data_IF_745430076650
#
_entry.id   IF_745430076650
#
_cell.length_a   1.000
_cell.length_b   1.000
_cell.length_c   1.000
_cell.angle_alpha   90.00
_cell.angle_beta   90.00
_cell.angle_gamma   90.00
#
_symmetry.space_group_name_H-M   'P 1'
#
loop_
_entity.id
_entity.type
_entity.pdbx_description
1 polymer ?
#
# COMPACT_ATOMS: atom_id res chain seq x y z
N UNK A 1 3.93 14.68 0.20
CA UNK A 1 3.56 14.43 -1.37
C UNK A 1 2.16 15.24 -1.80
N UNK A 2 2.09 16.00 -2.93
CA UNK A 2 1.17 16.72 -3.80
C UNK A 2 0.52 16.12 -5.12
N UNK A 3 -0.81 16.09 -4.93
CA UNK A 3 -1.82 15.65 -6.19
C UNK A 3 -2.19 16.09 -6.81
N UNK A 4 -2.13 16.51 -8.55
CA UNK A 4 -2.51 17.02 -9.49
C UNK A 4 -3.38 16.54 -10.06
N UNK A 5 -4.68 17.13 -10.22
CA UNK A 5 -5.65 16.37 -11.96
C UNK A 5 -5.41 17.61 -12.77
N UNK A 6 -4.94 17.45 -13.93
CA UNK A 6 -5.26 17.88 -15.60
C UNK A 6 -6.01 17.26 -16.19
N UNK A 7 -6.25 17.39 -16.89
CA UNK A 7 -6.90 17.30 -17.93
C UNK A 7 -7.13 15.96 -18.24
N UNK A 8 -6.14 15.63 -18.83
CA UNK A 8 -5.14 14.55 -19.76
C UNK A 8 -3.96 13.54 -18.94
N UNK A 9 -4.14 13.95 -17.64
CA UNK A 9 -2.99 13.67 -16.73
C UNK A 9 -3.25 13.35 -14.96
N UNK A 10 -2.74 12.91 -14.21
CA UNK A 10 -2.48 13.18 -12.87
C UNK A 10 -0.99 13.25 -12.77
N UNK A 11 -1.28 14.28 -12.25
CA UNK A 11 0.86 15.14 -11.42
C UNK A 11 0.61 14.56 -9.92
N UNK A 12 2.12 14.42 -9.99
CA UNK A 12 2.46 13.53 -8.77
C UNK A 12 3.49 14.71 -8.09
N UNK A 13 3.75 15.38 -7.27
CA UNK A 13 4.84 16.15 -7.02
C UNK A 13 5.46 15.56 -5.25
N UNK A 14 6.65 15.52 -4.73
CA UNK A 14 7.67 15.10 -4.12
C UNK A 14 6.72 13.24 -3.27
N UNK A 15 6.37 12.51 -4.38
CA UNK A 15 5.62 11.41 -3.96
C UNK A 15 7.14 10.52 -3.01
N UNK A 16 6.31 9.90 -2.06
CA UNK A 16 7.13 9.84 -1.04
C UNK A 16 7.95 8.20 -1.08
N UNK A 17 7.78 7.80 -2.14
CA UNK A 17 8.17 6.33 -2.38
C UNK A 17 9.57 6.10 -3.36
N UNK A 18 10.68 5.81 -2.98
CA UNK A 18 11.65 6.20 -4.17
C UNK A 18 11.89 4.90 -5.44
N UNK A 19 11.09 3.89 -4.81
CA UNK A 19 10.93 3.04 -5.93
C UNK A 19 9.90 3.13 -7.15
N UNK A 20 9.00 4.10 -6.71
CA UNK A 20 7.91 4.34 -7.22
C UNK A 20 7.73 5.15 -9.23
N UNK A 21 7.31 4.68 -9.85
CA UNK A 21 7.80 5.56 -11.32
C UNK A 21 7.28 6.93 -11.40
N UNK A 22 6.95 7.37 -10.11
CA UNK A 22 6.60 8.42 -10.44
C UNK A 22 7.00 9.37 -9.54
N UNK A 23 8.21 8.78 -9.01
CA UNK A 23 8.79 9.19 -7.72
C UNK A 23 10.01 10.34 -8.43
N UNK A 24 10.49 11.10 -7.95
CA UNK A 24 10.07 12.24 -6.58
C UNK A 24 8.54 12.57 -7.18
N UNK A 25 8.64 13.48 -8.62
CA UNK A 25 7.60 13.87 -9.61
C UNK A 25 7.78 12.72 -10.80
N UNK A 26 6.28 12.77 -11.33
CA UNK A 26 6.09 12.08 -12.11
C UNK A 26 4.49 12.25 -12.52
N UNK A 27 3.91 11.61 -13.47
CA UNK A 27 2.59 11.45 -14.32
C UNK A 27 2.26 10.69 -14.59
N UNK A 28 0.70 10.27 -14.20
CA UNK A 28 0.13 8.82 -15.18
C UNK A 28 -0.95 9.45 -16.17
N UNK A 29 -1.11 9.25 -17.60
CA UNK A 29 -1.83 9.44 -18.66
C UNK A 29 -2.88 8.43 -17.87
N UNK A 30 -4.47 8.64 -18.34
CA UNK A 30 -5.66 7.73 -18.06
C UNK A 30 -5.34 6.66 -19.05
N UNK A 31 -4.36 5.86 -20.02
CA UNK A 31 -4.65 4.76 -20.88
C UNK A 31 -3.25 4.19 -19.91
N UNK A 32 -2.43 4.77 -18.70
CA UNK A 32 -1.38 3.64 -18.09
C UNK A 32 -2.46 3.66 -16.69
N UNK A 33 -3.49 4.23 -16.78
CA UNK A 33 -4.39 3.97 -15.38
C UNK A 33 -5.59 2.63 -15.83
N UNK A 34 -5.40 0.87 -15.36
CA UNK A 34 -6.24 -0.23 -15.40
C UNK A 34 -7.28 0.58 -14.77
N UNK A 35 -7.56 0.59 -13.57
CA UNK A 35 -8.84 0.46 -12.35
C UNK A 35 -8.34 1.40 -11.37
N UNK A 36 -9.18 2.25 -10.49
CA UNK A 36 -8.88 3.13 -9.32
C UNK A 36 -9.95 2.63 -8.09
N UNK A 37 -9.19 2.51 -7.11
CA UNK A 37 -10.00 3.16 -5.97
C UNK A 37 -10.24 4.12 -5.19
N UNK A 38 -11.46 5.06 -5.15
CA UNK A 38 -11.36 6.17 -4.44
C UNK A 38 -12.29 6.15 -3.34
N UNK A 39 -12.47 5.11 -3.03
CA UNK A 39 -13.13 4.04 -1.76
C UNK A 39 -11.97 3.72 -0.57
N UNK A 40 -11.36 3.25 -1.04
CA UNK A 40 -9.96 2.74 -0.31
C UNK A 40 -9.71 3.50 1.11
N UNK A 41 -9.68 2.78 2.03
CA UNK A 41 -8.82 3.50 3.46
C UNK A 41 -7.82 4.84 2.99
N UNK A 42 -7.27 4.69 1.97
CA UNK A 42 -6.07 5.20 1.19
C UNK A 42 -6.78 5.52 -0.41
N UNK A 43 -7.13 6.91 -1.07
CA UNK A 43 -7.69 6.41 -2.73
C UNK A 43 -6.27 6.03 -3.33
N UNK A 44 -6.43 5.16 -4.17
CA UNK A 44 -5.35 4.71 -5.65
C UNK A 44 -5.97 4.68 -6.31
N UNK A 45 -4.82 4.52 -7.97
CA UNK A 45 -5.30 4.22 -8.81
C UNK A 45 -3.87 3.03 -8.91
N UNK A 46 -4.06 2.23 -10.21
CA UNK A 46 -3.75 0.84 -10.56
C UNK A 46 -3.46 1.16 -11.62
N UNK A 47 -1.93 1.09 -12.14
CA UNK A 47 -1.17 0.88 -13.46
C UNK A 47 -1.90 -0.11 -14.13
N UNK A 48 -1.46 0.08 -14.95
CA UNK A 48 -1.63 -1.20 -16.69
C UNK A 48 -0.08 -2.31 -15.99
N UNK A 49 0.89 -1.98 -15.41
CA UNK A 49 2.01 -2.30 -15.04
C UNK A 49 1.44 -3.30 -13.51
N UNK A 50 0.30 -2.89 -13.08
CA UNK A 50 0.24 -3.46 -11.38
C UNK A 50 0.50 -2.54 -10.75
N UNK A 51 1.22 -1.49 -10.80
CA UNK A 51 1.67 -0.52 -9.81
C UNK A 51 0.71 0.41 -9.34
N UNK A 52 0.59 0.07 -7.94
CA UNK A 52 -0.41 0.98 -6.99
C UNK A 52 -0.29 2.34 -6.90
N UNK A 53 -0.44 3.54 -6.98
CA UNK A 53 -0.11 4.79 -7.13
C UNK A 53 -1.35 5.52 -6.05
N UNK A 54 -0.51 5.80 -4.80
CA UNK A 54 -1.76 6.10 -3.81
C UNK A 54 -2.09 8.23 -3.92
N UNK A 55 -3.05 8.29 -3.67
CA UNK A 55 -3.86 9.58 -3.88
C UNK A 55 -4.33 10.11 -2.53
N UNK A 56 -4.02 11.56 -2.19
CA UNK A 56 -4.09 12.05 -1.05
C UNK A 56 -5.49 12.23 -0.48
N UNK A 57 -5.84 11.65 0.47
CA UNK A 57 -7.19 11.82 0.75
C UNK A 57 -8.36 12.76 0.86
N UNK A 58 -7.52 14.07 0.47
CA UNK A 58 -8.08 15.64 0.42
C UNK A 58 -8.68 15.41 -1.54
N UNK A 59 -8.00 14.45 -2.09
CA UNK A 59 -7.91 14.36 -3.54
C UNK A 59 -9.09 13.57 -3.88
N UNK A 60 -9.63 12.80 -2.88
CA UNK A 60 -10.84 11.73 -3.39
C UNK A 60 -12.14 12.01 -4.12
N UNK A 61 -12.87 13.62 -4.29
CA UNK A 61 -13.58 14.06 -5.08
C UNK A 61 -12.67 13.88 -6.28
N UNK A 62 -11.47 14.62 -6.32
CA UNK A 62 -10.98 14.82 -7.95
C UNK A 62 -10.87 13.40 -8.64
N UNK A 63 -10.12 12.95 -7.60
CA UNK A 63 -9.92 11.45 -8.58
C UNK A 63 -11.05 10.56 -8.97
N UNK A 64 -12.22 10.59 -8.29
CA UNK A 64 -13.40 10.64 -8.93
C UNK A 64 -14.16 11.26 -9.80
N UNK A 65 -14.00 12.30 -9.95
CA UNK A 65 -14.33 12.87 -11.43
C UNK A 65 -13.73 12.88 -12.80
N UNK A 66 -12.28 12.74 -12.30
CA UNK A 66 -11.06 12.24 -13.19
C UNK A 66 -11.74 10.99 -13.57
N UNK A 67 -11.69 9.82 -12.70
CA UNK A 67 -12.22 8.22 -13.09
C UNK A 67 -13.35 8.41 -14.31
N UNK A 68 -14.25 9.25 -13.79
CA UNK A 68 -15.42 9.22 -14.51
C UNK A 68 -15.57 9.70 -15.60
N UNK A 69 -14.21 11.03 -15.54
CA UNK A 69 -13.90 11.51 -17.46
C UNK A 69 -13.48 10.73 -18.40
N UNK A 70 -12.56 10.20 -17.87
CA UNK A 70 -12.04 9.16 -18.59
C UNK A 70 -12.31 7.47 -18.75
N UNK A 71 -13.51 6.95 -17.90
CA UNK A 71 -13.64 5.81 -18.12
C UNK A 71 -13.17 4.60 -17.49
N UNK A 72 -12.13 5.13 -16.47
CA UNK A 72 -11.64 4.58 -15.58
C UNK A 72 -12.62 3.71 -14.54
N UNK A 73 -12.46 2.44 -14.91
CA UNK A 73 -13.24 1.38 -13.51
C UNK A 73 -12.91 1.43 -11.92
N UNK A 74 -14.22 1.79 -11.34
CA UNK A 74 -13.97 1.86 -10.29
C UNK A 74 -13.90 0.59 -9.26
N UNK A 75 -12.76 0.06 -9.02
CA UNK A 75 -12.48 -1.44 -8.57
C UNK A 75 -12.25 -1.73 -7.34
N UNK A 76 -13.06 -1.78 -6.53
CA UNK A 76 -12.91 -2.27 -4.43
C UNK A 76 -12.06 -3.51 -4.57
N UNK A 77 -11.00 -3.64 -4.18
CA UNK A 77 -10.04 -4.36 -3.57
C UNK A 77 -9.52 -5.17 -2.78
N UNK A 78 -9.64 -6.41 -2.44
CA UNK A 78 -9.18 -6.84 -1.21
C UNK A 78 -8.37 -6.11 -0.34
N UNK A 79 -7.98 -5.54 0.50
CA UNK A 79 -6.43 -5.16 1.34
C UNK A 79 -5.18 -6.49 1.35
N UNK A 80 -4.76 -6.69 0.91
CA UNK A 80 -4.14 -8.05 1.19
C UNK A 80 -2.85 -7.69 1.96
N UNK A 81 -2.36 -6.69 2.16
CA UNK A 81 -1.21 -5.85 3.23
C UNK A 81 -1.86 -5.71 4.30
N UNK A 82 -3.37 -5.52 4.25
CA UNK A 82 -4.12 -5.29 5.80
C UNK A 82 -4.25 -6.26 6.14
N UNK A 83 -4.37 -7.36 5.39
CA UNK A 83 -4.75 -9.15 6.15
C UNK A 83 -2.84 -10.05 6.41
N UNK A 84 -1.95 -9.22 5.91
CA UNK A 84 -0.91 -9.39 6.40
C UNK A 84 -0.01 -9.22 7.18
N UNK A 85 -0.54 -7.47 7.69
CA UNK A 85 0.01 -6.79 8.77
C UNK A 85 -0.91 -6.83 10.03
N UNK A 86 -2.06 -7.25 10.21
CA UNK A 86 -2.74 -7.30 11.30
C UNK A 86 -2.48 -7.64 12.58
N UNK A 87 -1.25 -9.07 12.28
CA UNK A 87 -0.46 -9.42 14.04
C UNK A 87 0.70 -7.84 14.26
N UNK A 88 0.57 -6.80 13.78
CA UNK A 88 1.58 -5.87 14.27
C UNK A 88 0.22 -4.91 14.65
N UNK A 89 -0.85 -4.36 14.28
CA UNK A 89 -1.81 -3.59 15.17
C UNK A 89 -1.47 -3.67 16.94
N UNK A 90 -1.51 -2.42 17.17
CA UNK A 90 -1.62 -2.63 18.68
C UNK A 90 -3.31 -3.13 19.21
N UNK A 91 -3.63 -4.14 18.79
CA UNK A 91 -4.62 -4.64 18.96
C UNK A 91 -4.79 -6.36 19.37
N UNK A 92 -5.48 -6.46 20.35
CA UNK A 92 -5.60 -8.09 20.87
C UNK A 92 -6.36 -8.55 19.64
N UNK A 93 -6.20 -9.08 18.86
CA UNK A 93 -6.62 -9.89 17.79
C UNK A 93 -7.24 -11.11 18.03
N UNK A 94 -8.38 -11.16 17.91
CA UNK A 94 -8.95 -12.71 18.99
C UNK A 94 -9.13 -13.56 17.95
N UNK A 95 -8.55 -14.99 18.34
CA UNK A 95 -8.81 -16.51 17.34
C UNK A 95 -9.79 -16.60 15.96
N UNK A 96 -11.03 -16.34 16.24
CA UNK A 96 -11.82 -16.31 15.37
C UNK A 96 -11.34 -15.09 13.67
N UNK A 97 -11.21 -14.15 14.34
CA UNK A 97 -10.39 -13.02 13.81
C UNK A 97 -9.11 -13.33 12.80
N UNK A 98 -8.18 -13.66 13.83
CA UNK A 98 -6.90 -14.49 13.41
C UNK A 98 -7.33 -15.32 12.20
N UNK A 99 -8.49 -15.91 12.25
CA UNK A 99 -8.71 -17.34 11.51
C UNK A 99 -9.09 -16.66 10.08
N UNK A 100 -10.35 -15.51 10.32
CA UNK A 100 -10.84 -15.16 8.89
C UNK A 100 -10.20 -14.52 8.59
N UNK A 101 -8.82 -13.86 8.73
CA UNK A 101 -7.82 -13.15 8.15
C UNK A 101 -7.25 -14.38 7.33
N UNK A 102 -6.51 -15.30 8.09
CA UNK A 102 -5.88 -16.26 7.32
C UNK A 102 -6.63 -16.82 5.96
N UNK A 103 -8.36 -17.22 6.45
CA UNK A 103 -9.13 -17.29 5.01
C UNK A 103 -9.15 -16.63 4.26
N UNK A 104 -9.19 -15.24 4.40
CA UNK A 104 -8.85 -14.53 3.20
C UNK A 104 -7.46 -14.45 2.52
N UNK A 105 -6.79 -14.47 3.25
CA UNK A 105 -5.08 -14.57 2.92
C UNK A 105 -4.95 -16.27 1.50
N UNK A 106 -5.72 -17.24 2.15
CA UNK A 106 -5.72 -18.46 1.36
C UNK A 106 -6.56 -18.27 0.13
N UNK A 107 -7.58 -17.33 0.24
CA UNK A 107 -8.49 -17.36 -0.77
C UNK A 107 -7.61 -16.53 -2.05
N UNK A 108 -6.89 -15.40 -1.33
CA UNK A 108 -5.54 -15.04 -2.08
C UNK A 108 -4.14 -15.62 -2.99
N UNK A 109 -4.71 -16.83 -2.90
CA UNK A 109 -3.43 -17.65 -2.62
C UNK A 109 -2.54 -18.16 -2.17
N UNK A 110 -2.10 -17.27 -0.80
CA UNK A 110 -1.66 -17.78 0.00
C UNK A 110 -1.38 -18.76 0.74
N UNK A 111 0.01 -19.67 0.87
CA UNK A 111 0.23 -20.67 1.61
C UNK A 111 0.34 -20.29 2.90
N UNK A 112 0.43 -20.54 3.91
CA UNK A 112 0.55 -20.70 5.01
C UNK A 112 2.00 -20.17 5.26
N UNK A 113 2.93 -21.26 5.29
CA UNK A 113 3.93 -20.89 5.42
C UNK A 113 4.73 -19.50 4.77
N UNK A 114 4.22 -18.87 3.29
CA UNK A 114 4.50 -17.61 2.73
C UNK A 114 3.94 -16.80 3.55
N UNK A 115 2.71 -16.68 4.31
CA UNK A 115 2.52 -15.58 5.76
C UNK A 115 3.07 -15.64 6.67
N UNK A 116 3.72 -16.41 7.16
CA UNK A 116 4.36 -16.85 8.21
C UNK A 116 6.26 -16.16 8.00
N UNK A 117 6.42 -16.38 6.21
CA UNK A 117 7.30 -15.56 6.36
C UNK A 117 7.88 -14.53 5.78
N UNK A 118 6.48 -14.17 5.51
CA UNK A 118 6.32 -12.26 5.16
C UNK A 118 6.43 -11.74 6.31
N UNK A 119 5.28 -12.34 7.39
CA UNK A 119 5.35 -11.65 8.31
C UNK A 119 6.39 -11.46 9.34
N UNK A 120 7.60 -12.81 9.40
CA UNK A 120 8.55 -12.80 10.03
C UNK A 120 9.60 -11.92 9.60
N UNK A 121 9.70 -11.59 8.04
CA UNK A 121 10.81 -10.82 7.68
C UNK A 121 9.87 -9.37 7.99
N UNK A 122 8.94 -9.02 8.04
CA UNK A 122 8.59 -7.77 7.90
C UNK A 122 8.46 -7.24 9.69
N UNK A 123 8.44 -8.37 10.34
CA UNK A 123 8.40 -8.07 12.05
C UNK A 123 9.06 -6.89 12.83
N UNK A 124 10.88 -6.92 12.69
CA UNK A 124 11.34 -6.45 12.92
C UNK A 124 11.13 -4.74 12.77
N UNK A 125 11.00 -4.33 11.45
CA UNK A 125 10.16 -3.08 11.08
C UNK A 125 9.05 -2.87 11.29
N UNK A 126 7.61 -3.77 11.07
CA UNK A 126 6.79 -3.33 11.62
C UNK A 126 6.07 -3.26 12.92
N UNK A 127 7.46 -3.62 14.17
CA UNK A 127 7.08 -3.31 15.21
C UNK A 127 7.98 -2.06 15.33
N UNK A 128 9.10 -1.47 15.24
CA UNK A 128 9.33 -0.51 15.78
C UNK A 128 8.59 0.82 14.88
N UNK A 129 8.16 0.50 13.69
CA UNK A 129 7.43 1.45 12.97
C UNK A 129 5.22 2.00 13.99
N UNK A 130 5.56 0.70 14.39
CA UNK A 130 3.94 0.92 15.19
C UNK A 130 4.03 1.09 16.56
N UNK A 131 5.42 0.68 17.61
CA UNK A 131 5.38 0.86 18.86
C UNK A 131 6.51 1.74 18.98
N UNK A 132 7.82 1.55 18.42
CA UNK A 132 8.80 2.38 18.91
C UNK A 132 8.87 3.63 18.66
N UNK A 133 8.12 3.88 17.32
CA UNK A 133 7.71 5.42 16.76
C UNK A 133 6.78 6.17 17.13
N UNK A 134 5.87 5.07 18.03
CA UNK A 134 4.91 5.51 18.81
C UNK A 134 3.23 6.04 17.64
N UNK A 135 3.40 4.90 16.96
CA UNK A 135 1.80 5.56 15.97
C UNK A 135 1.17 4.75 16.32
N UNK A 136 0.84 3.45 17.04
CA UNK A 136 -0.15 3.05 17.98
C UNK A 136 -1.21 2.86 17.13
N UNK A 137 -0.95 2.22 15.67
CA UNK A 137 -2.64 2.32 14.90
C UNK A 137 -2.95 0.89 15.72
N UNK A 138 -4.19 0.94 15.77
CA UNK A 138 -4.98 0.23 16.79
C UNK A 138 -6.62 -0.67 15.49
N UNK A 139 -6.42 0.10 14.10
CA UNK A 139 -7.36 0.17 12.80
C UNK A 139 -6.69 -0.57 11.78
N UNK A 140 -5.84 -0.22 11.40
CA UNK A 140 -5.60 -0.55 10.11
C UNK A 140 -3.90 -0.07 9.43
N UNK A 141 -3.18 -1.56 9.06
CA UNK A 141 -2.10 -1.11 8.67
C UNK A 141 -2.14 -1.54 7.39
N UNK A 142 -1.81 -0.93 6.08
CA UNK A 142 -1.76 -1.44 4.64
C UNK A 142 -0.32 -0.98 4.19
N UNK A 143 -1.10 -1.60 2.78
CA UNK A 143 0.60 -1.10 1.49
C UNK A 143 1.41 0.23 1.93
N UNK A 144 0.43 1.01 1.76
CA UNK A 144 0.92 2.41 2.14
C UNK A 144 1.72 2.99 3.53
N UNK A 145 1.80 2.21 4.71
CA UNK A 145 2.10 1.65 5.92
C UNK A 145 3.53 1.40 6.11
N UNK A 146 3.53 -0.07 4.66
CA UNK A 146 4.58 -0.76 4.78
C UNK A 146 5.72 0.60 4.37
N UNK A 147 5.04 0.88 2.91
CA UNK A 147 6.39 1.90 2.33
C UNK A 147 6.75 2.99 3.25
N UNK A 148 6.04 3.29 4.05
CA UNK A 148 6.48 4.33 4.68
C UNK A 148 7.02 4.04 6.09
N UNK A 149 7.09 2.77 6.75
CA UNK A 149 7.80 2.58 7.34
C UNK A 149 9.14 2.26 7.22
N UNK A 150 9.45 1.54 6.17
CA UNK A 150 10.60 1.30 5.53
C UNK A 150 11.32 2.58 5.09
N UNK A 151 10.93 3.48 4.46
CA UNK A 151 11.76 4.65 4.39
C UNK A 151 11.40 6.08 5.43
N UNK A 152 10.80 5.51 6.82
CA UNK A 152 10.45 6.91 7.57
C UNK A 152 12.20 6.99 8.58
N UNK A 153 12.35 8.16 8.54
CA UNK A 153 13.58 8.21 9.41
C UNK A 153 13.18 8.03 10.38
N UNK A 154 11.97 8.08 11.25
CA UNK A 154 11.75 7.34 12.75
C UNK A 154 12.14 6.21 12.65
N UNK A 155 12.29 5.27 11.65
CA UNK A 155 12.68 4.26 12.36
C UNK A 155 14.19 4.03 12.08
N UNK A 156 15.07 3.23 12.62
CA UNK A 156 16.15 3.23 12.85
C UNK A 156 16.50 2.62 11.35
N UNK A 157 17.91 3.62 11.07
CA UNK A 157 18.49 3.00 9.95
C UNK A 157 18.92 1.63 9.29
N UNK A 158 19.63 1.21 10.60
CA UNK A 158 19.66 -0.68 10.41
C UNK A 158 18.55 -1.67 10.26
N UNK A 159 16.92 -1.35 10.71
CA UNK A 159 16.02 -1.50 10.75
C UNK A 159 15.50 -1.18 9.42
N UNK A 160 15.34 -0.30 9.11
CA UNK A 160 15.29 -0.13 7.12
C UNK A 160 16.38 -0.70 6.45
N UNK A 161 17.46 -0.93 6.58
CA UNK A 161 18.16 -2.05 6.03
C UNK A 161 18.16 -3.22 5.56
N UNK A 162 17.38 -4.11 6.82
CA UNK A 162 16.91 -5.26 6.85
C UNK A 162 16.35 -5.88 5.27
N UNK A 163 15.15 -4.66 5.31
CA UNK A 163 14.24 -5.12 4.22
C UNK A 163 15.00 -4.98 2.78
N UNK A 164 16.57 -4.52 2.53
CA UNK A 164 17.06 -4.31 1.24
C UNK A 164 16.72 -3.47 0.67
N UNK A 165 17.60 -3.26 -0.81
CA UNK A 165 17.31 -2.52 -1.34
C UNK A 165 16.04 -1.61 -1.54
N UNK A 166 15.84 -0.21 -1.69
CA UNK A 166 14.26 0.12 -1.40
C UNK A 166 13.61 0.20 -2.94
N UNK A 167 13.79 0.11 -3.82
CA UNK A 167 13.54 -0.46 -5.31
C UNK A 167 13.16 -1.63 -5.08
N UNK A 168 13.94 -2.41 -5.20
CA UNK A 168 13.42 -3.62 -4.82
C UNK A 168 12.65 -4.26 -4.26
N UNK A 169 12.83 -3.72 -2.77
CA UNK A 169 11.43 -3.68 -1.89
C UNK A 169 10.02 -3.12 -2.47
N UNK A 170 9.92 -2.17 -2.80
CA UNK A 170 8.72 -1.55 -3.53
C UNK A 170 8.20 -2.76 -4.02
N UNK A 171 9.32 -2.78 -5.33
CA UNK A 171 8.30 -3.43 -6.27
C UNK A 171 8.22 -4.54 -5.62
N UNK A 172 8.87 -5.70 -4.86
CA UNK A 172 8.13 -6.73 -4.18
C UNK A 172 6.75 -6.80 -3.22
N UNK A 173 6.85 -5.33 -2.90
CA UNK A 173 5.29 -5.13 -2.23
C UNK A 173 4.29 -4.53 -2.65
N UNK A 174 4.89 -4.38 -4.11
CA UNK A 174 3.35 -3.79 -5.13
C UNK A 174 3.38 -5.57 -6.11
N UNK A 175 4.00 -6.24 -6.46
CA UNK A 175 3.80 -7.44 -6.70
C UNK A 175 2.91 -8.39 -5.59
N UNK A 176 3.01 -8.12 -4.64
CA UNK A 176 2.13 -8.71 -3.38
C UNK A 176 0.78 -8.13 -3.53
N UNK A 177 0.31 -6.85 -3.37
CA UNK A 177 -0.39 -6.74 -3.96
C UNK A 177 -2.05 -6.50 -4.99
N UNK A 178 -0.86 -6.63 -6.18
CA UNK A 178 -1.52 -7.26 -7.38
C UNK A 178 -1.95 -8.84 -7.60
N UNK A 179 -1.63 -9.53 -6.65
CA UNK A 179 -1.80 -11.09 -6.24
C UNK A 179 -3.39 -11.14 -6.67
N UNK A 180 -3.99 -9.86 -6.05
CA UNK A 180 -5.73 -10.03 -5.61
C UNK A 180 -6.18 -9.26 -7.24
N UNK A 181 -6.58 -10.04 -8.08
CA UNK A 181 -7.05 -9.97 -9.89
C UNK A 181 -8.58 -9.64 -9.43
#
# INVERSE_FOLDING_TARGET
MEVRFAEDHIRFLGYDFPGASVYPSGMVAPAGIRDADWKAIRPEVRTVLGETLFIPRERKPDLEAFCHRHGIASVSRPDTWGDLLEPFLDTQIGAAEERATIDRLRKAGFTLREIAGIRRRLAPLMLAYNFDAMVWEWVHLGLFDLLTAAGAPVVAAGLRATVGDPAAFYEWAMAIAERHR
#
